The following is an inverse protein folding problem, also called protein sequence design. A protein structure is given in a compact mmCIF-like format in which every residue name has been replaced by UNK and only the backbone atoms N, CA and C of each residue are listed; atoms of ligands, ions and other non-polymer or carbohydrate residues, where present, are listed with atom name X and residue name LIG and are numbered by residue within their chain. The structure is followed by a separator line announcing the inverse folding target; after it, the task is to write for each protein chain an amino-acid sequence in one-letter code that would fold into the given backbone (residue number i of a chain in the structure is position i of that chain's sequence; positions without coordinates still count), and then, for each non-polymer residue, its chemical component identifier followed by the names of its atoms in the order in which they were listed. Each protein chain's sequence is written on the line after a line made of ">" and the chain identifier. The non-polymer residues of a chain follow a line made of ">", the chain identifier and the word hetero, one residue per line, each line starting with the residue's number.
data_IF_568846552846
#
_entry.id   IF_568846552846
#
_cell.length_a   1.000
_cell.length_b   1.000
_cell.length_c   1.000
_cell.angle_alpha   90.00
_cell.angle_beta   90.00
_cell.angle_gamma   90.00
#
_symmetry.space_group_name_H-M   'P 1'
#
loop_
_entity.id
_entity.type
_entity.pdbx_description
1 polymer ?
#
# COMPACT_ATOMS: atom_id res chain seq x y z
N UNK A 1 -12.74 -12.87 -0.64
CA UNK A 1 -11.48 -13.31 -0.33
C UNK A 1 -10.91 -13.87 -1.02
N UNK A 2 -9.75 -12.84 -1.41
CA UNK A 2 -8.80 -12.82 -2.80
C UNK A 2 -7.19 -12.97 -2.48
N UNK A 3 -6.96 -13.71 -2.59
CA UNK A 3 -5.40 -14.21 -1.83
C UNK A 3 -4.06 -13.92 -2.91
N UNK A 4 -4.70 -13.13 -4.22
CA UNK A 4 -3.75 -12.86 -5.38
C UNK A 4 -3.71 -11.44 -5.33
N UNK A 5 -2.52 -10.82 -5.56
CA UNK A 5 -1.82 -9.36 -5.53
C UNK A 5 -2.06 -9.08 -7.15
N UNK A 6 -3.33 -9.00 -7.34
CA UNK A 6 -4.05 -8.59 -9.06
C UNK A 6 -2.85 -7.32 -9.18
N UNK A 7 -2.18 -6.76 -10.25
CA UNK A 7 -2.15 -7.95 -11.20
C UNK A 7 -0.45 -8.98 -11.56
N UNK A 8 -0.50 -9.44 -10.23
CA UNK A 8 0.61 -10.44 -9.97
C UNK A 8 0.24 -11.68 -9.81
N UNK A 9 1.04 -12.88 -10.73
CA UNK A 9 0.18 -14.17 -10.63
C UNK A 9 0.65 -14.88 -9.15
N UNK A 10 1.37 -14.00 -7.91
CA UNK A 10 1.48 -14.45 -6.57
C UNK A 10 0.47 -14.16 -5.93
N UNK A 11 0.37 -15.03 -4.89
CA UNK A 11 -0.28 -14.98 -3.76
C UNK A 11 0.62 -13.99 -2.35
N UNK A 12 -0.11 -13.41 -1.97
CA UNK A 12 0.38 -12.89 -0.30
C UNK A 12 1.56 -13.52 0.04
N UNK A 13 1.34 -14.47 0.48
CA UNK A 13 1.98 -15.81 0.74
C UNK A 13 3.49 -16.17 0.20
N UNK A 14 3.02 -16.29 -1.39
CA UNK A 14 3.98 -17.09 -2.11
C UNK A 14 4.75 -15.72 -2.63
N UNK A 15 4.40 -14.27 -2.32
CA UNK A 15 5.54 -13.06 -2.45
C UNK A 15 5.77 -12.61 -1.74
N UNK A 16 5.52 -13.11 -0.26
CA UNK A 16 6.51 -12.75 0.77
C UNK A 16 7.45 -13.56 0.95
N UNK A 17 7.57 -14.94 0.83
CA UNK A 17 8.43 -15.96 0.23
C UNK A 17 9.08 -16.14 -0.77
N UNK A 18 8.86 -15.67 -1.80
CA UNK A 18 9.37 -15.12 -2.87
C UNK A 18 10.56 -13.98 -2.49
N UNK A 19 9.90 -12.68 -2.14
CA UNK A 19 10.95 -11.50 -1.99
C UNK A 19 11.96 -11.84 -0.70
N UNK A 20 11.75 -12.34 -0.19
CA UNK A 20 12.92 -12.76 1.08
C UNK A 20 14.02 -13.87 0.35
N UNK A 21 13.59 -14.79 -0.64
CA UNK A 21 14.68 -15.22 -1.26
C UNK A 21 15.18 -14.40 -2.05
N UNK A 22 14.53 -13.49 -2.91
CA UNK A 22 15.01 -12.81 -3.78
C UNK A 22 16.32 -11.71 -3.18
N UNK A 23 16.04 -11.45 -1.50
CA UNK A 23 16.59 -10.20 -1.21
C UNK A 23 18.48 -10.50 -1.35
N UNK A 24 18.92 -11.98 -1.73
CA UNK A 24 20.08 -12.59 -1.71
C UNK A 24 20.11 -12.16 -3.41
N UNK A 25 19.91 -12.15 -4.39
CA UNK A 25 20.39 -12.11 -5.22
C UNK A 25 19.72 -10.46 -6.55
N UNK A 26 19.35 -10.19 -5.81
CA UNK A 26 19.23 -8.60 -6.04
C UNK A 26 20.18 -8.15 -6.79
N UNK A 27 20.46 -7.78 -8.31
CA UNK A 27 21.71 -7.07 -8.83
C UNK A 27 22.01 -6.16 -8.73
N UNK A 28 20.86 -5.06 -8.68
CA UNK A 28 20.96 -3.56 -9.12
C UNK A 28 19.97 -2.90 -7.84
N UNK A 29 20.33 -1.85 -7.10
CA UNK A 29 19.03 -0.74 -6.63
C UNK A 29 17.87 -0.80 -6.87
N UNK A 30 17.32 -0.38 -8.34
CA UNK A 30 15.58 -0.76 -8.25
C UNK A 30 15.35 -1.97 -8.11
N UNK A 31 15.91 -3.22 -8.07
CA UNK A 31 15.40 -4.40 -7.67
C UNK A 31 15.41 -4.63 -6.09
N UNK A 32 16.71 -4.07 -5.41
CA UNK A 32 16.42 -3.76 -3.86
C UNK A 32 15.68 -3.09 -3.38
N UNK A 33 15.09 -1.91 -3.96
CA UNK A 33 14.34 -0.91 -3.53
C UNK A 33 12.71 -1.63 -3.86
N UNK A 34 12.74 -2.28 -4.76
CA UNK A 34 11.41 -2.85 -4.73
C UNK A 34 11.47 -3.88 -3.81
N UNK A 35 12.16 -4.70 -3.77
CA UNK A 35 11.92 -6.26 -2.54
C UNK A 35 11.59 -4.99 -0.88
N UNK A 36 13.06 -4.11 -0.80
CA UNK A 36 12.45 -3.53 0.65
C UNK A 36 11.46 -2.78 0.84
N UNK A 37 10.98 -1.98 -0.37
CA UNK A 37 9.45 -1.68 -0.27
C UNK A 37 8.50 -2.42 0.12
N UNK A 38 8.29 -3.55 -0.71
CA UNK A 38 7.23 -4.91 -0.90
C UNK A 38 7.16 -5.37 0.48
N UNK A 39 8.50 -5.58 1.75
CA UNK A 39 8.42 -6.02 2.75
C UNK A 39 7.82 -5.25 3.74
N UNK A 40 8.66 -3.95 3.21
CA UNK A 40 8.12 -2.60 4.46
C UNK A 40 6.51 -2.35 4.31
N UNK A 41 5.95 -2.53 2.72
CA UNK A 41 4.61 -2.10 2.77
C UNK A 41 3.39 -3.58 3.64
N UNK A 42 4.18 -4.64 3.16
CA UNK A 42 3.64 -5.86 4.03
C UNK A 42 3.86 -5.62 5.37
N UNK A 43 4.98 -5.68 6.41
CA UNK A 43 5.17 -5.38 7.68
C UNK A 43 3.87 -3.96 8.05
N UNK A 44 4.30 -2.99 6.89
CA UNK A 44 2.49 -2.20 7.44
C UNK A 44 1.37 -2.79 7.64
N UNK A 45 1.26 -3.93 6.94
CA UNK A 45 0.09 -4.26 6.77
C UNK A 45 -0.55 -5.64 8.22
N UNK A 46 0.69 -5.80 8.47
CA UNK A 46 1.29 -7.11 9.39
C UNK A 46 0.39 -6.20 11.04
N UNK A 47 1.03 -4.80 10.60
CA UNK A 47 0.41 -4.03 11.75
C UNK A 47 -0.76 -3.50 12.11
N UNK A 48 -1.38 -3.47 11.01
CA UNK A 48 -2.49 -3.20 11.19
C UNK A 48 -3.94 -4.41 11.44
N UNK A 49 -2.92 -5.28 11.06
CA UNK A 49 -3.80 -6.51 11.34
C UNK A 49 -3.81 -7.13 13.03
N UNK A 50 -2.97 -6.48 13.72
CA UNK A 50 -2.53 -6.70 15.02
C UNK A 50 -1.20 -7.95 15.20
N UNK A 51 -0.25 -7.86 14.33
CA UNK A 51 1.09 -8.52 13.99
C UNK A 51 0.42 -9.99 13.89
N UNK A 52 -0.52 -10.95 13.14
CA UNK A 52 -0.72 -12.03 13.37
C UNK A 52 -0.19 -12.59 12.02
N UNK A 53 0.21 -11.35 11.07
CA UNK A 53 0.25 -11.40 9.71
C UNK A 53 -0.31 -11.47 8.43
N UNK A 54 -0.03 -10.55 8.22
CA UNK A 54 -1.46 -10.13 6.76
C UNK A 54 -1.15 -11.49 6.02
N UNK A 55 -1.65 -12.54 5.74
CA UNK A 55 -1.41 -12.92 4.88
C UNK A 55 -2.51 -13.73 3.63
N UNK A 56 -3.78 -12.65 3.49
CA UNK A 56 -4.60 -12.44 2.60
C UNK A 56 -5.29 -11.20 2.55
N UNK A 57 -5.90 -11.12 1.67
CA UNK A 57 -5.98 -9.51 1.25
C UNK A 57 -8.30 -10.06 1.63
N UNK A 58 -8.30 -8.60 2.64
CA UNK A 58 -9.71 -9.25 2.94
C UNK A 58 -10.75 -8.49 1.77
N UNK A 59 -11.74 -8.42 1.53
CA UNK A 59 -12.46 -8.01 0.72
C UNK A 59 -14.07 -7.57 1.18
N UNK A 60 -14.88 -7.34 0.00
CA UNK A 60 -15.83 -7.16 0.83
C UNK A 60 -16.62 -6.69 1.57
N UNK A 61 -17.22 -7.06 3.08
CA UNK A 61 -17.90 -6.48 3.97
C UNK A 61 -16.46 -6.09 5.06
N UNK A 62 -15.43 -6.77 4.61
CA UNK A 62 -14.34 -7.30 5.97
C UNK A 62 -13.66 -5.51 5.44
N UNK A 63 -12.87 -5.84 3.98
CA UNK A 63 -11.96 -4.46 3.70
C UNK A 63 -13.16 -3.45 4.14
N UNK A 64 -14.61 -2.99 3.55
CA UNK A 64 -14.86 -1.90 3.95
C UNK A 64 -15.36 -1.46 5.56
N UNK A 65 -15.30 -2.42 6.02
CA UNK A 65 -14.90 -2.51 7.73
C UNK A 65 -13.87 -2.29 8.46
N UNK A 66 -12.31 -2.56 7.85
CA UNK A 66 -11.14 -1.90 8.17
C UNK A 66 -11.00 -0.31 7.50
N UNK A 67 -11.76 -0.28 6.29
CA UNK A 67 -11.53 0.96 5.45
C UNK A 67 -12.38 1.69 6.27
N UNK A 68 -13.34 1.79 7.25
CA UNK A 68 -14.09 2.33 7.88
C UNK A 68 -13.31 3.09 9.12
N UNK A 69 -12.73 1.82 9.49
CA UNK A 69 -11.96 2.01 10.54
C UNK A 69 -10.86 3.24 10.60
N UNK A 70 -10.06 3.24 9.75
CA UNK A 70 -9.22 4.03 8.93
C UNK A 70 -9.65 4.76 8.83
N UNK A 71 -10.65 5.25 8.12
CA UNK A 71 -11.27 6.78 8.39
C UNK A 71 -11.63 7.72 9.61
N UNK A 72 -12.10 6.44 10.45
CA UNK A 72 -12.85 6.86 11.65
C UNK A 72 -11.26 7.37 12.40
N UNK A 73 -10.64 6.73 12.34
CA UNK A 73 -8.67 6.77 13.45
C UNK A 73 -8.50 8.52 12.61
N UNK A 74 -8.52 8.24 11.26
CA UNK A 74 -7.80 9.45 10.68
C UNK A 74 -8.67 10.65 10.51
N UNK A 75 -9.76 10.35 11.19
CA UNK A 75 -11.27 11.84 11.38
C UNK A 75 -11.09 12.44 9.58
N UNK A 76 -11.46 11.53 8.58
CA UNK A 76 -11.20 11.79 7.25
C UNK A 76 -12.25 11.31 6.46
N UNK A 77 -12.99 11.74 6.28
CA UNK A 77 -14.46 11.21 5.37
C UNK A 77 -13.78 10.62 4.01
N UNK A 78 -14.41 9.71 3.21
CA UNK A 78 -14.24 9.46 2.13
C UNK A 78 -14.07 10.44 1.17
N UNK A 79 -12.90 10.47 0.97
CA UNK A 79 -12.20 11.48 -0.18
C UNK A 79 -12.69 10.91 -1.63
N UNK A 80 -13.23 11.44 -2.86
CA UNK A 80 -13.41 11.19 -3.99
C UNK A 80 -12.19 10.28 -4.71
N UNK A 81 -12.49 9.89 -5.94
CA UNK A 81 -11.65 9.28 -6.83
C UNK A 81 -10.52 10.39 -7.45
N UNK A 82 -8.77 10.33 -6.88
CA UNK A 82 -8.23 11.09 -7.42
C UNK A 82 -7.35 10.86 -8.66
N UNK A 83 -7.28 11.53 -9.10
CA UNK A 83 -6.75 11.71 -10.79
C UNK A 83 -5.58 10.75 -10.93
N UNK A 84 -4.87 9.96 -11.09
CA UNK A 84 -3.42 9.24 -11.31
C UNK A 84 -3.31 9.23 -12.83
N UNK A 85 -1.93 9.28 -12.80
CA UNK A 85 -1.27 9.22 -13.99
C UNK A 85 -0.98 7.65 -14.67
N UNK A 86 -0.29 7.95 -15.78
CA UNK A 86 0.24 6.47 -15.96
C UNK A 86 0.58 5.25 -15.23
N UNK A 87 1.41 5.93 -14.39
CA UNK A 87 1.97 5.19 -13.04
C UNK A 87 1.65 4.52 -11.72
N UNK A 88 -0.10 5.36 -11.93
CA UNK A 88 -0.90 5.33 -10.64
C UNK A 88 -0.42 6.67 -9.79
N UNK A 89 0.20 7.32 -10.11
CA UNK A 89 0.66 8.16 -9.17
C UNK A 89 0.01 9.45 -9.37
N UNK A 90 -0.90 9.97 -8.12
CA UNK A 90 -1.80 10.62 -8.30
C UNK A 90 -1.25 12.04 -8.80
N UNK A 91 -1.87 12.22 -10.24
CA UNK A 91 -1.63 14.00 -10.54
C UNK A 91 -1.74 15.37 -9.60
N UNK A 92 -3.41 15.51 -9.18
CA UNK A 92 -3.40 17.09 -9.17
C UNK A 92 -3.92 16.52 -7.31
N UNK A 93 -3.37 17.05 -6.47
CA UNK A 93 -3.79 17.34 -5.00
C UNK A 93 -4.44 17.96 -4.80
N UNK A 94 -4.23 19.34 -5.27
CA UNK A 94 -4.63 20.89 -5.51
C UNK A 94 -5.64 21.33 -6.15
N UNK A 95 -6.31 20.83 -6.72
CA UNK A 95 -6.76 21.17 -8.16
C UNK A 95 -8.69 20.61 -8.07
N UNK A 96 -9.30 21.55 -7.84
CA UNK A 96 -10.65 21.68 -8.20
C UNK A 96 -11.79 21.46 -6.37
N UNK A 97 -12.16 22.54 -6.36
CA UNK A 97 -12.76 22.93 -4.84
C UNK A 97 -12.96 22.02 -3.79
N UNK A 98 -11.60 21.76 -3.31
CA UNK A 98 -11.64 21.15 -1.97
C UNK A 98 -11.86 22.24 -0.86
N UNK A 99 -12.61 21.72 0.14
CA UNK A 99 -13.34 22.03 1.55
C UNK A 99 -12.16 22.81 2.13
N UNK A 100 -12.39 23.88 2.96
CA UNK A 100 -11.06 24.31 3.83
C UNK A 100 -10.74 22.90 4.48
N UNK A 101 -11.12 21.94 4.95
CA UNK A 101 -10.70 20.61 5.60
C UNK A 101 -9.16 20.13 4.94
N UNK A 102 -9.09 20.53 3.87
CA UNK A 102 -7.83 20.47 3.03
C UNK A 102 -6.71 20.96 2.94
N UNK A 103 -6.34 22.00 3.81
CA UNK A 103 -5.07 22.37 3.71
C UNK A 103 -4.15 21.34 4.42
N UNK A 104 -4.48 19.98 4.66
CA UNK A 104 -3.40 19.23 5.54
C UNK A 104 -2.87 18.71 4.38
N UNK A 105 -2.84 18.46 3.36
CA UNK A 105 -2.68 17.85 2.59
C UNK A 105 -0.70 17.65 2.80
N UNK A 106 -0.89 16.60 3.86
CA UNK A 106 0.19 15.11 3.82
C UNK A 106 1.64 15.35 3.06
N UNK A 107 2.78 15.61 3.63
CA UNK A 107 3.70 14.99 3.69
C UNK A 107 3.89 13.20 3.70
N UNK A 108 4.81 13.29 2.38
CA UNK A 108 4.65 11.93 2.16
C UNK A 108 5.95 11.87 3.45
N UNK A 109 5.74 11.27 4.09
CA UNK A 109 6.54 10.52 5.41
C UNK A 109 6.89 9.04 5.03
N UNK A 110 8.49 8.64 4.70
CA UNK A 110 8.82 7.28 4.39
C UNK A 110 8.71 6.38 4.91
N UNK A 111 8.76 4.98 4.27
CA UNK A 111 8.33 3.92 4.70
C UNK A 111 9.21 3.71 6.28
N UNK A 112 9.29 3.38 7.16
CA UNK A 112 10.02 2.73 8.35
C UNK A 112 10.95 1.33 7.48
N UNK A 113 12.15 1.83 6.68
CA UNK A 113 13.15 0.97 5.92
C UNK A 113 13.39 0.61 4.70
N UNK A 114 12.39 1.27 3.69
CA UNK A 114 12.31 1.72 1.92
C UNK A 114 12.97 2.94 1.75
N UNK A 115 14.05 2.82 1.35
CA UNK A 115 14.84 3.93 0.61
C UNK A 115 13.62 5.25 -0.36
N UNK A 116 12.80 4.71 -0.48
CA UNK A 116 11.72 5.14 -1.42
C UNK A 116 10.56 5.73 -1.09
N UNK A 117 9.93 7.37 -1.06
CA UNK A 117 8.68 7.64 -0.34
C UNK A 117 7.25 6.94 -1.03
N UNK A 118 6.38 7.29 -0.98
CA UNK A 118 5.13 6.24 -1.45
C UNK A 118 4.19 6.43 -2.46
N UNK A 119 4.88 7.95 -3.18
CA UNK A 119 4.79 8.20 -4.66
C UNK A 119 5.92 8.06 -5.61
N UNK A 120 7.42 7.60 -5.12
CA UNK A 120 8.39 6.96 -5.86
C UNK A 120 8.33 5.39 -5.78
N UNK A 121 7.30 4.72 -4.65
CA UNK A 121 7.25 3.63 -4.93
C UNK A 121 6.06 3.20 -5.59
N UNK A 122 5.27 3.65 -6.05
CA UNK A 122 4.40 3.66 -7.19
C UNK A 122 4.84 3.29 -8.44
N UNK A 123 5.87 4.67 -8.75
CA UNK A 123 6.36 4.43 -9.85
C UNK A 123 7.30 3.20 -10.35
N UNK A 124 8.49 3.59 -9.03
CA UNK A 124 8.92 2.36 -9.01
C UNK A 124 8.65 0.58 -9.20
N UNK A 125 7.22 0.64 -8.65
CA UNK A 125 5.99 -0.28 -8.83
C UNK A 125 6.23 -1.01 -10.54
N UNK A 126 5.58 0.48 -10.96
CA UNK A 126 5.29 0.59 -12.86
C UNK A 126 6.57 0.13 -13.46
N UNK A 127 7.55 0.74 -12.71
CA UNK A 127 8.80 0.30 -13.78
C UNK A 127 9.51 -1.08 -13.79
N UNK A 128 9.30 -1.70 -12.26
CA UNK A 128 9.91 -2.98 -12.28
C UNK A 128 8.61 -3.74 -12.74
N UNK A 129 7.34 -3.56 -13.00
CA UNK A 129 6.42 -4.24 -13.53
C UNK A 129 6.24 -4.80 -14.99
N UNK A 130 7.09 -3.22 -16.03
CA UNK A 130 7.38 -3.39 -17.09
C UNK A 130 8.60 -4.28 -17.19
N UNK A 131 9.47 -4.91 -16.62
CA UNK A 131 10.33 -5.73 -16.59
C UNK A 131 10.45 -7.23 -16.71
N UNK A 132 10.91 -8.26 -17.20
CA UNK A 132 10.23 -9.32 -17.46
C UNK A 132 10.76 -10.24 -16.19
N UNK A 133 10.36 -11.24 -16.08
CA UNK A 133 10.88 -12.19 -14.92
C UNK A 133 10.59 -11.80 -13.55
N UNK A 134 11.21 -11.91 -12.39
CA UNK A 134 10.59 -11.63 -10.87
C UNK A 134 10.65 -10.68 -10.96
N UNK A 135 11.35 -9.68 -11.34
CA UNK A 135 11.56 -8.41 -10.78
C UNK A 135 10.13 -7.46 -11.17
N UNK A 136 9.88 -8.23 -12.43
CA UNK A 136 8.29 -7.87 -13.21
C UNK A 136 7.48 -8.34 -12.11
N UNK A 137 7.21 -9.78 -11.46
CA UNK A 137 6.21 -9.88 -10.54
C UNK A 137 6.57 -9.16 -9.46
N UNK A 138 7.50 -9.05 -8.83
CA UNK A 138 7.37 -7.92 -7.61
C UNK A 138 7.11 -6.99 -8.00
N UNK A 139 7.22 -6.34 -9.05
CA UNK A 139 6.45 -4.91 -9.67
C UNK A 139 5.00 -5.08 -9.68
N UNK A 140 4.51 -6.41 -10.31
CA UNK A 140 3.50 -6.44 -9.99
C UNK A 140 2.27 -6.67 -8.63
N UNK A 141 3.40 -7.43 -8.06
CA UNK A 141 2.81 -7.67 -6.62
C UNK A 141 2.78 -6.14 -5.92
N UNK A 142 3.35 -4.73 -6.06
CA UNK A 142 3.43 -4.21 -5.29
C UNK A 142 2.50 -3.44 -5.76
N UNK A 143 1.98 -3.34 -7.41
CA UNK A 143 0.68 -2.38 -7.68
C UNK A 143 -0.30 -3.09 -7.04
N UNK A 144 -0.07 -4.10 -7.10
CA UNK A 144 -1.73 -4.79 -6.07
C UNK A 144 -1.80 -4.75 -4.65
N UNK A 145 -0.61 -4.08 -3.98
CA UNK A 145 -0.85 -3.69 -2.80
C UNK A 145 -1.12 -1.99 -2.45
N UNK A 146 -0.36 -1.28 -3.26
CA UNK A 146 -0.90 0.22 -3.78
C UNK A 146 -2.65 -0.18 -3.70
N UNK A 147 -3.17 -0.87 -5.06
CA UNK A 147 -4.36 -1.12 -4.98
C UNK A 147 -5.09 -1.40 -3.96
N UNK A 148 -5.10 -2.48 -3.00
CA UNK A 148 -5.33 -2.67 -1.85
C UNK A 148 -5.01 -1.49 -0.61
N UNK A 149 -4.14 -0.87 -0.84
CA UNK A 149 -4.08 -0.07 0.65
C UNK A 149 -4.92 1.42 0.19
N UNK A 150 -5.13 1.45 -1.48
CA UNK A 150 -6.04 2.54 -1.84
C UNK A 150 -7.48 2.27 -1.61
N UNK A 151 -7.89 1.24 -1.65
CA UNK A 151 -9.08 0.77 -0.98
C UNK A 151 -9.25 0.77 0.51
N UNK A 152 -8.46 1.13 1.48
CA UNK A 152 -8.63 0.90 2.64
C UNK A 152 -8.43 2.34 2.82
N UNK A 153 -7.61 3.21 2.21
CA UNK A 153 -8.34 4.53 2.68
C UNK A 153 -8.90 5.42 1.85
N UNK A 154 -9.70 4.82 1.45
CA UNK A 154 -10.91 5.42 0.34
C UNK A 154 -11.25 5.21 -0.94
N UNK A 155 -10.26 5.02 -1.73
CA UNK A 155 -10.25 4.70 -2.78
C UNK A 155 -8.84 5.13 -3.93
N UNK A 156 -8.82 4.84 -5.30
CA UNK A 156 -7.32 4.82 -5.65
C UNK A 156 -7.40 6.19 -5.54
N UNK A 157 -5.64 5.87 -5.31
CA UNK A 157 -4.93 7.20 -5.42
C UNK A 157 -4.75 7.82 -3.83
N UNK A 158 -5.64 7.15 -3.12
CA UNK A 158 -5.74 7.74 -1.73
C UNK A 158 -4.53 7.31 -0.44
N UNK A 159 -4.33 6.18 -0.95
CA UNK A 159 -3.05 6.10 0.18
C UNK A 159 -1.57 6.70 -0.42
N UNK A 160 -1.67 7.62 0.13
CA UNK A 160 -0.57 8.70 -0.11
C UNK A 160 0.24 8.65 1.71
N UNK A 161 -0.18 8.76 2.17
CA UNK A 161 0.34 8.36 4.08
C UNK A 161 0.43 7.32 4.94
N UNK A 162 1.18 6.84 5.60
CA UNK A 162 1.69 5.83 6.31
C UNK A 162 0.88 6.49 7.86
N UNK A 163 0.02 5.69 8.27
CA UNK A 163 -0.89 5.83 9.51
C UNK A 163 0.23 5.97 10.76
N UNK A 164 0.03 6.42 11.63
CA UNK A 164 1.16 6.73 12.95
C UNK A 164 0.94 5.42 13.61
N UNK A 165 2.31 5.06 14.77
CA UNK A 165 2.19 4.08 15.16
C UNK A 165 1.06 4.05 16.16
N UNK A 166 0.16 5.35 16.71
CA UNK A 166 -0.98 5.25 17.54
C UNK A 166 -2.19 4.49 16.70
N UNK A 167 -2.19 5.14 15.53
CA UNK A 167 -3.27 5.25 14.54
C UNK A 167 -3.59 3.66 14.13
N UNK A 168 -2.42 2.61 14.24
CA UNK A 168 -1.91 1.84 13.55
C UNK A 168 -2.68 0.63 14.53
N UNK A 169 -1.64 0.91 15.84
CA UNK A 169 -2.19 0.29 17.20
C UNK A 169 -4.41 0.66 17.38
N UNK A 170 -4.52 1.50 17.05
CA UNK A 170 -6.17 1.73 17.20
C UNK A 170 -6.57 0.72 16.32
N UNK A 171 -6.37 0.91 15.14
CA UNK A 171 -6.70 -0.16 13.94
C UNK A 171 -6.84 -1.79 14.53
N UNK A 172 -5.16 -1.81 14.78
CA UNK A 172 -5.32 -3.12 15.09
C UNK A 172 -5.98 -3.75 16.24
N UNK A 173 -6.38 -3.15 17.18
CA UNK A 173 -7.30 -3.49 18.83
C UNK A 173 -8.67 -3.33 18.22
N UNK A 174 -9.10 -2.32 17.13
CA UNK A 174 -10.55 -2.33 16.48
C UNK A 174 -10.93 -3.60 15.57
N UNK A 175 -9.43 -4.36 14.94
CA UNK A 175 -9.95 -5.43 13.81
C UNK A 175 -9.72 -6.31 14.90
N UNK A 176 -9.26 -6.93 15.78
CA UNK A 176 -9.26 -8.08 16.52
C UNK A 176 -10.63 -8.04 17.48
N UNK A 177 -11.18 -7.10 17.59
CA UNK A 177 -12.36 -7.68 18.18
C UNK A 177 -13.67 -7.97 17.14
N UNK A 178 -13.40 -8.41 15.51
CA UNK A 178 -14.15 -8.98 15.01
C UNK A 178 -13.78 -10.34 14.26
#
# INVERSE_FOLDING_TARGET
>A
MSDRLSPSEWTVPEARRMVAQLRQVAGNELEYDGIELFSALCDYLDQLSGGAGFDRLEAGAELDSLARLVQRTRGRTRTGAVALDDHGVPIDLAGADADPLYDTLVRLDQPVNAAVTLAAGRRLAAELASTDGWPGEVGRALQGLYTYLDQLYGGPGTFTELLTPEERALIAAGAAGR
#
